data_IF_034475615593
#
_entry.id   IF_034475615593
#
_cell.length_a   1.000
_cell.length_b   1.000
_cell.length_c   1.000
_cell.angle_alpha   90.00
_cell.angle_beta   90.00
_cell.angle_gamma   90.00
#
_symmetry.space_group_name_H-M   'P 1'
#
loop_
_entity.id
_entity.type
_entity.pdbx_description
1 polymer ?
#
# COMPACT_ATOMS: atom_id res chain seq x y z
N UNK A 1 -8.54 8.98 -11.07
CA UNK A 1 -10.13 9.07 -10.16
C UNK A 1 -9.32 8.84 -8.64
N UNK A 2 -8.28 8.88 -8.28
CA UNK A 2 -7.77 9.09 -6.71
C UNK A 2 -7.30 10.07 -6.72
N UNK A 3 -7.46 10.76 -5.77
CA UNK A 3 -7.47 12.24 -5.21
C UNK A 3 -6.68 12.33 -3.93
N UNK A 4 -5.70 12.61 -3.84
CA UNK A 4 -4.99 12.18 -2.18
C UNK A 4 -4.39 14.13 -1.78
N UNK A 5 -4.62 14.22 -0.22
CA UNK A 5 -4.84 15.08 -0.24
C UNK A 5 -4.32 15.13 1.54
N UNK A 6 -3.37 15.88 2.11
CA UNK A 6 -3.11 16.06 3.26
C UNK A 6 -1.78 17.16 3.90
N UNK A 7 -1.66 17.39 4.83
CA UNK A 7 -0.99 17.87 5.33
C UNK A 7 0.81 17.23 5.10
N UNK A 8 1.86 17.14 5.26
CA UNK A 8 3.61 16.29 4.95
C UNK A 8 2.87 15.46 3.62
N UNK A 9 1.93 15.26 3.20
CA UNK A 9 1.93 14.32 1.67
C UNK A 9 3.13 14.32 0.75
N UNK A 10 3.60 15.71 0.44
CA UNK A 10 5.16 15.87 -0.46
C UNK A 10 6.15 15.04 0.29
N UNK A 11 6.09 15.54 1.36
CA UNK A 11 7.24 14.65 2.07
C UNK A 11 7.39 13.10 2.40
N UNK A 12 5.96 12.31 2.49
CA UNK A 12 6.46 11.18 2.60
C UNK A 12 6.32 10.21 0.91
N UNK A 13 5.98 11.26 0.25
CA UNK A 13 6.40 11.46 -1.58
C UNK A 13 8.06 11.13 -1.83
N UNK A 14 8.66 12.30 -1.20
CA UNK A 14 9.82 12.51 -1.17
C UNK A 14 10.81 11.09 -0.63
N UNK A 15 10.29 10.92 0.39
CA UNK A 15 11.26 9.16 1.32
C UNK A 15 10.77 8.12 0.57
N UNK A 16 9.86 8.15 0.02
CA UNK A 16 9.28 6.51 -1.03
C UNK A 16 10.39 6.61 -2.02
N UNK A 17 10.29 8.34 -2.65
CA UNK A 17 10.94 8.24 -4.00
C UNK A 17 12.61 8.11 -3.71
N UNK A 18 12.99 8.60 -2.42
CA UNK A 18 14.24 8.04 -2.23
C UNK A 18 14.64 6.60 -1.46
N UNK A 19 13.62 5.26 -1.94
CA UNK A 19 13.75 4.54 -1.70
C UNK A 19 14.35 3.50 -2.83
N UNK A 20 15.80 3.54 -3.02
CA UNK A 20 16.16 2.57 -3.83
C UNK A 20 15.89 1.06 -3.95
N UNK A 21 15.40 0.74 -2.61
CA UNK A 21 15.58 -0.89 -2.82
C UNK A 21 14.17 -1.41 -2.01
N UNK A 22 13.12 -1.90 -3.06
CA UNK A 22 12.40 -2.48 -2.54
C UNK A 22 10.82 -2.18 -3.44
N UNK A 23 9.64 -1.92 -2.47
CA UNK A 23 8.71 -1.03 -3.00
C UNK A 23 8.08 -0.53 -1.55
N UNK A 24 6.99 0.63 -2.23
CA UNK A 24 6.45 1.33 -0.97
C UNK A 24 4.93 1.60 -1.63
N UNK A 25 4.09 1.28 -0.49
CA UNK A 25 2.47 1.25 -1.14
C UNK A 25 1.92 2.22 0.22
N UNK A 26 0.61 2.83 0.09
CA UNK A 26 0.69 3.96 0.94
C UNK A 26 -0.93 3.07 1.60
N UNK A 27 -0.94 2.90 2.66
CA UNK A 27 -2.49 2.26 3.20
C UNK A 27 -3.24 3.78 3.52
N UNK A 28 -4.66 3.63 3.62
CA UNK A 28 -5.73 4.13 4.07
C UNK A 28 -6.55 3.58 4.66
N UNK A 29 -7.43 4.20 6.02
CA UNK A 29 -8.26 3.54 6.76
C UNK A 29 -9.62 3.88 6.04
N UNK A 30 -10.02 2.41 5.45
CA UNK A 30 -11.28 2.35 4.85
C UNK A 30 -12.53 2.22 5.88
N UNK A 31 -13.50 2.60 5.70
CA UNK A 31 -14.99 2.03 6.50
C UNK A 31 -15.49 0.66 5.93
N UNK A 32 -15.19 0.38 4.17
CA UNK A 32 -15.78 -1.16 3.71
C UNK A 32 -14.64 -1.75 3.34
N UNK A 33 -13.19 -1.95 3.62
CA UNK A 33 -12.12 -2.57 3.19
C UNK A 33 -12.35 -3.55 1.85
N UNK A 34 -13.12 -4.48 2.27
CA UNK A 34 -13.99 -5.96 1.79
C UNK A 34 -13.92 -4.86 0.29
N UNK A 35 -13.48 -4.37 -0.58
CA UNK A 35 -13.72 -4.01 -1.82
C UNK A 35 -12.58 -3.67 -2.35
N UNK A 36 -10.90 -3.68 -1.77
CA UNK A 36 -9.59 -3.30 -2.12
C UNK A 36 -9.05 -4.34 -1.78
N UNK A 37 -7.64 -4.10 -2.20
CA UNK A 37 -6.18 -5.02 -1.55
C UNK A 37 -6.43 -4.06 -0.09
N UNK A 38 -6.45 -4.69 0.77
CA UNK A 38 -6.27 -4.81 2.41
C UNK A 38 -4.93 -5.15 2.99
N UNK A 39 -4.52 -4.55 3.79
CA UNK A 39 -3.03 -5.22 4.12
C UNK A 39 -2.91 -5.34 5.53
N UNK A 40 -2.52 -6.99 6.05
CA UNK A 40 -2.92 -7.55 7.19
C UNK A 40 -0.93 -6.98 7.78
N UNK A 41 -1.62 -6.48 9.30
CA UNK A 41 -0.57 -6.75 10.36
C UNK A 41 -0.27 -7.82 11.18
N UNK A 42 1.00 -7.62 11.49
CA UNK A 42 1.47 -8.35 13.15
C UNK A 42 1.36 -7.82 14.17
N UNK A 43 1.54 -8.13 15.35
CA UNK A 43 1.16 -7.74 16.38
C UNK A 43 2.37 -6.30 16.77
N UNK A 44 3.24 -6.15 16.05
CA UNK A 44 3.69 -4.84 16.10
C UNK A 44 3.87 -3.81 15.00
N UNK A 45 2.88 -4.39 14.33
CA UNK A 45 2.24 -3.14 12.86
C UNK A 45 3.07 -3.20 12.08
N UNK A 46 3.87 -3.93 11.77
CA UNK A 46 4.13 -4.53 10.60
C UNK A 46 3.47 -5.48 9.35
N UNK A 47 3.91 -4.80 8.29
CA UNK A 47 2.60 -5.44 6.97
C UNK A 47 3.13 -6.73 6.64
N UNK A 48 2.42 -8.10 6.95
CA UNK A 48 2.86 -9.31 6.95
C UNK A 48 1.87 -10.19 5.67
N UNK A 49 1.01 -9.38 5.24
CA UNK A 49 0.00 -9.76 3.65
C UNK A 49 -0.40 -8.77 3.55
N UNK A 50 -0.93 -8.77 1.70
CA UNK A 50 -2.02 -8.18 1.52
C UNK A 50 -3.00 -9.06 0.47
N UNK A 51 -4.29 -8.78 0.70
CA UNK A 51 -5.36 -9.94 0.42
C UNK A 51 -6.64 -9.08 -0.54
N UNK A 52 -6.32 -9.22 -2.00
CA UNK A 52 -7.25 -8.45 -2.86
C UNK A 52 -8.98 -8.77 -2.61
N UNK A 53 -9.54 -7.79 -2.15
CA UNK A 53 -11.32 -7.82 -2.28
C UNK A 53 -11.43 -9.29 -0.91
N UNK A 54 -10.77 -9.42 0.44
CA UNK A 54 -10.89 -9.84 1.01
C UNK A 54 -12.64 -10.03 1.48
N UNK A 55 -13.26 -11.03 1.52
CA UNK A 55 -14.44 -11.89 2.32
C UNK A 55 -14.74 -11.00 3.98
N UNK A 56 -13.99 -11.58 4.20
CA UNK A 56 -13.54 -11.42 5.46
C UNK A 56 -12.13 -10.59 5.59
N UNK A 57 -12.16 -9.37 5.62
CA UNK A 57 -10.59 -8.36 5.86
C UNK A 57 -10.03 -8.72 7.73
N UNK A 58 -8.81 -8.83 7.81
CA UNK A 58 -8.03 -8.58 8.37
C UNK A 58 -7.55 -7.35 8.75
N UNK A 59 -7.88 -6.79 8.35
CA UNK A 59 -8.03 -4.78 9.02
C UNK A 59 -9.01 -4.14 7.94
N UNK A 60 -9.13 -2.96 8.50
CA UNK A 60 -9.35 -2.10 7.60
C UNK A 60 -8.30 -0.79 6.96
N UNK A 61 -7.18 -1.57 6.66
CA UNK A 61 -6.06 -0.19 5.77
C UNK A 61 -6.55 -1.22 4.64
N UNK A 62 -7.13 0.11 3.57
CA UNK A 62 -7.10 -0.95 2.17
C UNK A 62 -5.70 0.46 1.56
N UNK A 63 -4.96 -0.59 0.67
CA UNK A 63 -3.43 0.15 0.08
C UNK A 63 -4.59 0.92 -1.22
N UNK A 64 -4.06 1.91 -1.22
CA UNK A 64 -4.37 3.12 -2.23
C UNK A 64 -3.68 3.08 -3.87
N UNK A 65 -4.31 3.41 -4.72
CA UNK A 65 -3.51 3.74 -6.04
C UNK A 65 -2.40 4.66 -6.22
N UNK A 66 -1.81 4.14 -5.15
CA UNK A 66 -0.18 4.79 -5.15
C UNK A 66 0.61 3.75 -4.96
N UNK A 67 1.81 3.57 -6.09
CA UNK A 67 2.57 2.58 -5.54
C UNK A 67 4.40 3.09 -6.08
N UNK A 68 5.17 2.50 -5.26
CA UNK A 68 6.52 3.09 -5.75
C UNK A 68 7.64 1.73 -5.91
N UNK A 69 7.80 1.41 -7.00
CA UNK A 69 9.01 0.15 -7.21
C UNK A 69 9.98 0.59 -8.04
N UNK A 70 11.59 -0.32 -7.25
CA UNK A 70 12.26 -0.39 -8.18
C UNK A 70 12.13 -1.13 -9.21
N UNK A 71 13.38 -1.09 -10.18
CA UNK A 71 13.59 -1.72 -11.25
C UNK A 71 12.94 -3.00 -11.50
N UNK A 72 13.16 -4.17 -10.56
CA UNK A 72 12.68 -5.47 -10.71
C UNK A 72 11.20 -5.65 -10.74
N UNK A 73 10.06 -4.56 -10.66
CA UNK A 73 8.51 -4.85 -10.84
C UNK A 73 8.52 -5.10 -12.46
N UNK A 74 8.99 -4.99 -13.41
CA UNK A 74 8.77 -5.50 -14.32
C UNK A 74 9.09 -7.54 -14.02
N UNK A 75 10.39 -7.45 -13.94
CA UNK A 75 10.32 -8.84 -13.79
C UNK A 75 9.23 -10.02 -12.76
N UNK A 76 9.12 -9.18 -11.99
CA UNK A 76 7.95 -9.74 -11.01
C UNK A 76 6.76 -9.73 -11.51
N UNK A 77 6.23 -8.57 -12.34
CA UNK A 77 4.94 -8.39 -13.20
C UNK A 77 4.94 -9.38 -14.81
N UNK A 78 6.56 -9.84 -15.25
CA UNK A 78 6.41 -11.21 -16.40
C UNK A 78 5.85 -11.87 -15.68
N UNK A 79 6.05 -12.68 -14.89
CA UNK A 79 5.69 -13.86 -14.91
C UNK A 79 4.16 -14.57 -14.78
#
# INVERSE_FOLDING_TARGET
DNLFYGHGFTEQLRDAGARMLGATVFGYWVRDPQRYGVAEFDTNGRVVGLEEKPAQPRSNYAVTGLYFYDGRASDFAAA
#
